data_IF_382277474953
#
_entry.id   IF_382277474953
#
_cell.length_a   1.000
_cell.length_b   1.000
_cell.length_c   1.000
_cell.angle_alpha   90.00
_cell.angle_beta   90.00
_cell.angle_gamma   90.00
#
_symmetry.space_group_name_H-M   'P 1'
#
loop_
_entity.id
_entity.type
_entity.pdbx_description
1 polymer ?
#
# COMPACT_ATOMS: atom_id res chain seq x y z
N UNK A 1 -112.45 51.39 52.90
CA UNK A 1 -111.02 51.76 52.35
C UNK A 1 -109.86 51.47 52.54
N UNK A 2 -109.50 52.39 53.84
CA UNK A 2 -108.23 52.98 54.70
C UNK A 2 -107.51 52.27 55.37
N UNK A 3 -108.55 50.98 55.92
CA UNK A 3 -107.28 49.41 56.13
C UNK A 3 -106.82 48.57 54.90
N UNK A 4 -107.60 48.62 53.64
CA UNK A 4 -106.74 47.75 52.83
C UNK A 4 -105.76 48.63 52.36
N UNK A 5 -105.09 49.63 52.21
CA UNK A 5 -104.25 50.49 51.64
C UNK A 5 -103.12 50.36 52.49
N UNK A 6 -103.02 50.25 53.67
CA UNK A 6 -101.91 50.17 54.71
C UNK A 6 -101.72 48.74 55.23
N UNK A 7 -102.81 47.88 54.70
CA UNK A 7 -101.96 46.11 54.95
C UNK A 7 -101.44 45.83 53.39
N UNK A 8 -102.00 46.84 52.02
CA UNK A 8 -101.40 46.52 51.46
C UNK A 8 -99.53 47.21 50.93
N UNK A 9 -99.85 48.48 51.70
CA UNK A 9 -98.49 48.92 51.60
C UNK A 9 -97.29 48.28 52.87
N UNK A 10 -98.07 47.56 53.68
CA UNK A 10 -96.65 47.33 54.53
C UNK A 10 -96.73 45.50 53.77
N UNK A 11 -97.38 44.84 53.58
CA UNK A 11 -96.80 43.70 52.47
C UNK A 11 -95.90 44.46 51.22
N UNK A 12 -95.80 45.72 50.45
CA UNK A 12 -94.82 46.10 49.56
C UNK A 12 -93.35 46.31 50.44
N UNK A 13 -93.60 46.80 51.60
CA UNK A 13 -92.32 46.68 52.61
C UNK A 13 -91.77 45.82 53.08
N UNK A 14 -92.34 44.43 52.78
CA UNK A 14 -91.38 43.89 53.94
C UNK A 14 -90.92 42.73 52.28
N UNK A 15 -91.56 42.72 51.33
CA UNK A 15 -91.00 42.13 49.96
C UNK A 15 -89.63 43.05 49.36
N UNK A 16 -89.64 44.23 49.94
CA UNK A 16 -88.08 45.09 49.31
C UNK A 16 -86.79 44.25 49.31
N UNK A 17 -86.80 43.25 50.11
CA UNK A 17 -85.14 42.17 50.42
C UNK A 17 -85.17 41.61 49.30
N UNK A 18 -85.28 41.86 48.04
CA UNK A 18 -85.17 41.12 46.91
C UNK A 18 -84.05 40.24 46.99
N UNK A 19 -83.48 39.30 45.95
CA UNK A 19 -83.04 38.11 45.61
C UNK A 19 -81.49 38.45 45.86
N UNK A 20 -81.00 39.28 46.24
CA UNK A 20 -79.68 39.77 45.81
C UNK A 20 -78.93 39.95 47.66
N UNK A 21 -79.76 39.30 48.96
CA UNK A 21 -79.70 39.29 50.43
C UNK A 21 -78.29 39.87 50.87
N UNK A 22 -77.70 40.44 51.87
CA UNK A 22 -76.72 40.96 52.75
C UNK A 22 -76.21 39.33 53.13
N UNK A 23 -75.96 38.72 52.66
CA UNK A 23 -75.49 37.34 53.65
C UNK A 23 -73.98 37.60 54.41
N UNK A 24 -74.05 38.83 55.04
CA UNK A 24 -73.22 39.13 56.24
C UNK A 24 -71.85 40.22 55.71
N UNK A 25 -71.10 39.73 56.89
CA UNK A 25 -69.45 40.97 56.85
C UNK A 25 -68.69 40.76 55.25
N UNK A 26 -68.55 39.68 54.39
CA UNK A 26 -68.47 39.48 53.47
C UNK A 26 -68.35 40.12 52.28
N UNK A 27 -69.71 40.68 52.05
CA UNK A 27 -70.17 41.79 51.44
C UNK A 27 -70.24 43.20 51.47
N UNK A 28 -70.14 43.46 52.06
CA UNK A 28 -68.60 44.83 52.19
C UNK A 28 -67.68 44.92 51.46
N UNK A 29 -67.40 45.71 50.65
CA UNK A 29 -66.09 46.35 50.25
C UNK A 29 -64.94 46.76 51.37
N UNK A 30 -64.14 46.02 51.28
CA UNK A 30 -63.38 45.76 52.13
C UNK A 30 -62.22 47.01 51.99
N UNK A 31 -61.61 47.86 52.29
CA UNK A 31 -60.96 49.59 51.80
C UNK A 31 -59.51 48.47 51.58
N UNK A 32 -58.85 49.22 50.50
CA UNK A 32 -57.76 48.39 50.13
C UNK A 32 -57.69 47.18 49.04
N UNK A 33 -58.83 46.70 48.58
CA UNK A 33 -59.03 45.61 47.79
C UNK A 33 -58.70 46.19 46.63
N UNK A 34 -58.82 44.97 45.09
CA UNK A 34 -58.53 45.57 44.07
C UNK A 34 -59.97 46.18 43.66
N UNK A 35 -59.42 47.51 42.40
CA UNK A 35 -60.39 47.96 41.69
C UNK A 35 -61.00 47.00 40.93
N UNK A 36 -62.23 46.92 40.92
CA UNK A 36 -63.27 46.24 39.77
C UNK A 36 -64.00 46.94 38.61
N UNK A 37 -64.11 48.02 38.73
CA UNK A 37 -64.51 48.72 38.02
C UNK A 37 -65.96 49.04 37.56
N UNK A 38 -66.70 49.41 36.72
CA UNK A 38 -67.98 49.61 36.52
C UNK A 38 -68.67 48.59 36.13
N UNK A 39 -68.20 47.69 35.21
CA UNK A 39 -68.69 46.28 34.94
C UNK A 39 -67.64 45.39 35.23
N UNK A 40 -67.40 44.26 36.63
CA UNK A 40 -66.78 43.30 36.77
C UNK A 40 -67.44 42.35 35.63
N UNK A 41 -66.75 40.63 35.44
CA UNK A 41 -67.01 39.63 35.11
C UNK A 41 -66.69 39.10 36.17
N UNK A 42 -67.72 37.62 36.13
CA UNK A 42 -67.42 36.34 36.76
C UNK A 42 -66.78 35.20 36.44
N UNK A 43 -65.82 34.41 37.51
CA UNK A 43 -65.12 33.64 36.51
C UNK A 43 -65.26 32.63 37.51
N UNK A 44 -65.41 31.60 36.96
CA UNK A 44 -65.49 29.94 38.12
C UNK A 44 -64.11 29.34 37.88
N UNK A 45 -63.62 28.73 39.18
CA UNK A 45 -62.22 28.15 39.06
C UNK A 45 -62.75 26.75 39.75
N UNK A 46 -62.12 25.89 39.25
CA UNK A 46 -61.93 24.58 39.59
C UNK A 46 -61.02 24.04 40.06
N UNK A 47 -60.67 24.01 41.31
CA UNK A 47 -59.24 23.48 42.08
C UNK A 47 -59.14 22.50 42.95
N UNK A 48 -58.41 21.18 43.16
CA UNK A 48 -58.39 20.32 43.49
C UNK A 48 -58.92 20.38 45.16
N UNK A 49 -57.91 21.10 45.30
CA UNK A 49 -57.41 21.64 47.08
C UNK A 49 -57.48 23.19 46.76
N UNK A 50 -58.24 24.18 48.30
CA UNK A 50 -57.67 25.57 47.88
C UNK A 50 -57.18 25.83 49.08
N UNK A 51 -57.10 24.66 49.98
CA UNK A 51 -56.13 24.77 51.37
C UNK A 51 -57.09 25.99 51.94
N UNK A 52 -56.73 26.86 52.41
CA UNK A 52 -56.44 28.11 53.75
C UNK A 52 -56.92 29.80 52.55
N UNK A 53 -57.25 29.30 51.13
CA UNK A 53 -58.17 30.29 50.57
C UNK A 53 -59.57 30.76 51.01
N UNK A 54 -59.68 32.26 51.40
CA UNK A 54 -60.84 32.72 51.88
C UNK A 54 -61.31 33.75 51.13
N UNK A 55 -62.88 33.64 51.35
CA UNK A 55 -63.59 34.91 50.41
C UNK A 55 -62.74 36.42 50.81
N UNK A 56 -63.27 37.14 49.80
CA UNK A 56 -62.48 38.45 49.46
C UNK A 56 -61.15 38.40 49.43
N UNK A 57 -60.48 37.10 49.47
CA UNK A 57 -58.75 37.15 48.90
C UNK A 57 -58.84 37.97 47.27
N UNK A 58 -57.49 38.21 47.23
CA UNK A 58 -57.35 38.98 45.80
C UNK A 58 -56.59 37.96 44.86
N UNK A 59 -57.62 38.40 43.81
CA UNK A 59 -56.99 37.85 42.52
C UNK A 59 -56.47 38.86 41.43
N UNK A 60 -55.07 38.01 40.65
CA UNK A 60 -53.97 39.03 40.15
C UNK A 60 -53.57 38.15 38.90
N UNK A 61 -53.33 39.16 38.15
CA UNK A 61 -52.73 38.92 36.86
C UNK A 61 -51.15 39.56 36.48
N UNK A 62 -50.41 38.86 36.58
CA UNK A 62 -48.75 39.15 36.48
C UNK A 62 -48.43 39.90 38.01
N UNK A 63 -48.69 39.17 39.25
CA UNK A 63 -48.90 40.15 40.54
C UNK A 63 -49.92 41.40 40.63
N UNK A 64 -50.73 42.02 39.74
CA UNK A 64 -51.17 43.07 39.80
C UNK A 64 -52.78 42.79 40.02
N UNK A 65 -53.28 43.20 41.46
CA UNK A 65 -54.43 42.60 42.29
C UNK A 65 -55.33 43.58 40.62
N UNK A 66 -56.69 42.74 39.94
CA UNK A 66 -57.64 42.92 39.25
C UNK A 66 -58.61 42.00 39.83
N UNK A 67 -58.89 41.60 40.91
CA UNK A 67 -60.43 40.99 41.41
C UNK A 67 -59.84 40.59 43.05
N UNK A 68 -61.09 40.03 43.13
CA UNK A 68 -61.27 39.21 44.87
C UNK A 68 -62.04 37.68 44.47
N UNK A 69 -62.04 37.07 45.20
CA UNK A 69 -62.74 35.82 45.49
C UNK A 69 -63.97 36.69 46.19
N UNK A 70 -65.31 36.11 45.03
CA UNK A 70 -66.84 36.37 45.87
C UNK A 70 -67.10 35.33 46.46
N UNK A 71 -66.49 33.83 46.19
CA UNK A 71 -67.34 33.10 47.21
C UNK A 71 -66.69 31.46 46.73
N UNK A 72 -66.08 31.02 47.60
CA UNK A 72 -66.03 29.01 47.67
C UNK A 72 -67.40 28.20 48.18
N UNK A 73 -67.33 27.53 47.00
CA UNK A 73 -68.57 26.06 47.04
C UNK A 73 -67.50 24.82 46.58
N UNK A 74 -68.47 23.91 47.25
CA UNK A 74 -67.90 22.88 46.92
C UNK A 74 -68.47 22.23 45.68
N UNK A 75 -67.99 21.97 44.19
CA UNK A 75 -68.45 21.46 43.14
C UNK A 75 -68.80 20.44 43.31
N UNK A 76 -70.13 20.26 42.07
CA UNK A 76 -71.06 19.55 41.87
C UNK A 76 -70.52 18.07 41.70
N UNK A 77 -69.14 17.69 41.85
CA UNK A 77 -69.06 16.78 41.46
C UNK A 77 -68.64 16.02 43.06
N UNK A 78 -68.44 16.60 44.23
CA UNK A 78 -68.34 16.68 45.68
C UNK A 78 -66.94 16.25 46.15
N UNK A 79 -65.89 16.79 45.28
CA UNK A 79 -64.74 16.52 45.00
C UNK A 79 -63.75 17.86 44.70
N UNK A 80 -64.03 18.69 44.41
CA UNK A 80 -63.74 19.60 43.55
C UNK A 80 -64.26 21.11 44.05
N UNK A 81 -62.65 22.44 44.74
CA UNK A 81 -63.68 23.40 45.47
C UNK A 81 -63.39 24.11 44.02
N UNK A 82 -64.87 24.87 43.54
CA UNK A 82 -65.31 25.71 43.10
C UNK A 82 -64.95 27.21 43.35
N UNK A 83 -64.80 27.98 42.65
CA UNK A 83 -63.75 29.46 43.77
C UNK A 83 -64.64 30.25 42.48
N UNK A 84 -65.38 31.40 43.12
CA UNK A 84 -66.19 32.26 42.43
C UNK A 84 -65.59 33.24 41.83
N UNK A 85 -65.09 33.77 41.25
CA UNK A 85 -63.75 35.18 41.45
C UNK A 85 -64.49 36.22 40.63
N UNK A 86 -64.41 37.30 41.40
CA UNK A 86 -64.85 38.59 40.11
C UNK A 86 -63.32 39.26 39.77
N UNK A 87 -63.44 39.68 38.60
CA UNK A 87 -62.51 40.25 37.64
C UNK A 87 -62.82 41.65 37.46
N UNK A 88 -61.79 42.61 37.42
CA UNK A 88 -62.33 44.00 36.74
C UNK A 88 -62.68 43.40 35.06
N UNK A 89 -63.85 44.55 35.11
CA UNK A 89 -63.80 44.58 33.48
C UNK A 89 -62.98 44.83 32.46
N UNK A 90 -61.82 45.47 32.44
CA UNK A 90 -60.88 46.64 31.77
C UNK A 90 -59.84 45.13 31.63
N UNK A 91 -59.89 44.20 32.35
CA UNK A 91 -59.04 42.80 32.29
C UNK A 91 -59.22 42.33 30.75
N UNK A 92 -58.17 42.16 30.13
CA UNK A 92 -58.85 40.92 29.11
C UNK A 92 -57.85 39.88 29.33
N UNK A 93 -57.96 38.59 29.34
CA UNK A 93 -57.59 37.21 29.69
C UNK A 93 -58.14 36.30 28.17
N UNK A 94 -57.60 35.28 27.35
CA UNK A 94 -57.57 34.14 27.15
C UNK A 94 -58.58 33.01 27.68
N UNK A 95 -59.50 32.45 26.59
CA UNK A 95 -60.48 31.97 26.86
C UNK A 95 -59.81 30.57 27.56
N UNK A 96 -59.08 30.36 27.21
CA UNK A 96 -58.16 29.38 27.57
C UNK A 96 -57.20 29.62 28.81
N UNK A 97 -57.39 30.69 29.38
CA UNK A 97 -56.43 31.05 30.33
C UNK A 97 -56.36 29.72 31.68
N UNK A 98 -55.44 30.04 32.50
CA UNK A 98 -55.17 29.32 33.68
C UNK A 98 -55.09 29.77 35.00
N UNK A 99 -55.58 29.48 36.07
CA UNK A 99 -55.59 29.63 37.84
C UNK A 99 -54.73 28.88 38.60
N UNK A 100 -53.98 29.86 38.94
CA UNK A 100 -53.23 29.16 40.29
C UNK A 100 -53.36 29.59 41.61
N UNK A 101 -53.67 29.14 42.56
CA UNK A 101 -53.61 29.13 43.63
C UNK A 101 -52.15 29.41 44.33
N UNK A 102 -52.09 30.75 44.68
CA UNK A 102 -50.63 31.33 45.07
C UNK A 102 -50.18 31.90 46.52
N UNK A 103 -49.44 31.73 47.52
CA UNK A 103 -49.24 32.83 48.51
C UNK A 103 -48.42 34.05 48.39
N UNK A 104 -48.92 35.33 48.93
CA UNK A 104 -47.93 36.27 49.16
C UNK A 104 -46.49 36.19 49.30
N UNK A 105 -46.38 35.70 50.58
CA UNK A 105 -45.19 35.19 51.22
C UNK A 105 -45.09 33.84 51.74
N UNK A 106 -44.29 33.85 52.56
CA UNK A 106 -43.86 31.75 53.06
C UNK A 106 -45.09 32.27 54.14
N UNK A 107 -45.42 32.92 54.87
CA UNK A 107 -46.52 32.77 56.23
C UNK A 107 -47.56 34.17 55.18
N UNK A 108 -47.69 34.58 54.14
CA UNK A 108 -48.75 35.44 53.85
C UNK A 108 -50.44 34.80 53.50
N UNK A 109 -51.34 35.74 53.33
CA UNK A 109 -52.42 35.16 52.46
C UNK A 109 -52.04 34.42 51.31
N UNK A 110 -53.31 33.33 50.90
CA UNK A 110 -53.47 32.62 49.64
C UNK A 110 -54.09 34.02 48.53
N UNK A 111 -54.00 33.87 47.64
CA UNK A 111 -54.56 34.66 46.64
C UNK A 111 -54.88 33.77 45.15
N UNK A 112 -55.63 34.19 44.26
CA UNK A 112 -55.60 33.46 42.96
C UNK A 112 -55.13 34.26 42.17
N UNK A 113 -54.07 33.19 41.36
CA UNK A 113 -53.60 34.34 40.31
C UNK A 113 -54.32 33.58 38.96
N UNK A 114 -54.58 34.80 37.91
CA UNK A 114 -55.27 34.10 36.62
C UNK A 114 -54.03 35.07 35.26
N UNK A 115 -53.80 33.65 34.60
CA UNK A 115 -52.75 33.87 33.28
C UNK A 115 -53.08 33.54 32.12
N UNK A 116 -52.45 33.40 31.27
CA UNK A 116 -52.20 32.84 30.08
C UNK A 116 -51.98 31.45 30.10
N UNK A 117 -52.26 30.57 29.11
CA UNK A 117 -52.03 29.57 29.02
C UNK A 117 -50.27 29.19 28.91
N UNK A 118 -50.02 28.29 29.86
CA UNK A 118 -48.59 27.82 30.07
C UNK A 118 -47.74 27.09 28.97
N UNK A 119 -48.63 26.40 28.16
CA UNK A 119 -48.22 26.20 26.90
C UNK A 119 -49.20 26.46 25.92
N UNK A 120 -48.94 26.89 24.77
CA UNK A 120 -49.46 26.76 23.47
C UNK A 120 -50.02 28.55 23.01
N UNK A 121 -50.48 28.75 22.11
CA UNK A 121 -50.92 29.85 21.22
C UNK A 121 -52.59 30.44 22.90
N UNK A 122 -52.32 31.53 23.26
CA UNK A 122 -53.24 32.62 23.30
C UNK A 122 -54.68 32.28 22.68
N UNK A 123 -56.12 31.37 22.93
CA UNK A 123 -57.41 31.69 21.94
C UNK A 123 -58.60 32.06 22.76
N UNK A 124 -59.12 32.59 21.77
CA UNK A 124 -60.57 33.25 22.31
C UNK A 124 -60.23 34.20 23.36
N UNK A 125 -61.39 34.64 24.30
CA UNK A 125 -61.46 35.73 25.27
C UNK A 125 -62.09 34.58 26.58
N UNK A 126 -61.81 35.03 27.84
CA UNK A 126 -62.35 34.60 28.72
C UNK A 126 -63.64 35.44 29.00
N UNK A 127 -64.59 34.71 29.34
CA UNK A 127 -66.18 35.68 29.55
C UNK A 127 -66.92 35.67 30.66
N UNK A 128 -67.85 36.24 31.27
CA UNK A 128 -68.73 36.06 32.68
C UNK A 128 -69.11 34.76 32.49
N UNK A 129 -68.81 34.05 33.55
CA UNK A 129 -69.61 32.92 33.57
C UNK A 129 -68.60 31.80 33.10
N UNK A 130 -67.29 31.84 32.55
CA UNK A 130 -66.30 31.03 32.11
C UNK A 130 -65.97 30.45 33.07
N UNK A 131 -65.84 29.11 33.15
CA UNK A 131 -65.62 28.08 33.89
C UNK A 131 -63.67 27.69 33.50
N UNK A 132 -62.66 27.80 34.33
CA UNK A 132 -61.79 27.48 34.24
C UNK A 132 -61.74 25.94 35.03
N UNK A 133 -61.20 24.55 34.28
CA UNK A 133 -61.64 23.58 34.80
C UNK A 133 -59.96 23.36 35.58
N UNK A 134 -59.89 22.40 36.07
CA UNK A 134 -58.92 21.46 37.21
C UNK A 134 -57.82 21.09 36.46
N UNK A 135 -57.83 20.60 35.21
CA UNK A 135 -56.70 20.51 34.43
C UNK A 135 -56.00 21.82 34.29
N UNK A 136 -56.59 22.93 33.90
CA UNK A 136 -55.82 24.39 33.93
C UNK A 136 -55.58 24.92 35.27
N UNK A 137 -55.50 24.23 36.63
CA UNK A 137 -55.21 24.49 37.61
C UNK A 137 -53.59 24.18 38.16
N UNK A 138 -53.33 24.57 39.34
CA UNK A 138 -52.05 24.10 40.04
C UNK A 138 -52.16 22.87 41.48
N UNK A 139 -51.84 21.82 41.25
CA UNK A 139 -51.66 21.32 43.04
C UNK A 139 -50.75 22.21 43.68
N UNK A 140 -50.99 23.25 44.55
CA UNK A 140 -50.32 24.10 45.37
C UNK A 140 -49.76 22.79 46.69
N UNK A 141 -48.62 22.49 46.69
CA UNK A 141 -48.32 21.34 47.55
C UNK A 141 -48.39 21.86 48.97
N UNK A 142 -48.43 21.36 49.75
CA UNK A 142 -48.73 21.71 51.59
C UNK A 142 -46.98 21.28 51.87
N UNK A 143 -46.54 22.25 52.81
CA UNK A 143 -44.69 22.04 53.06
C UNK A 143 -45.15 21.01 53.92
N UNK A 144 -46.07 20.31 54.37
CA UNK A 144 -45.87 18.72 55.15
C UNK A 144 -46.09 17.50 54.43
N UNK A 145 -46.55 18.19 52.61
CA UNK A 145 -45.94 16.81 51.92
C UNK A 145 -44.75 16.97 51.35
N UNK A 146 -43.69 18.44 51.03
CA UNK A 146 -42.74 18.25 51.13
C UNK A 146 -41.60 17.61 52.64
N UNK A 147 -41.85 18.19 53.16
CA UNK A 147 -41.24 17.44 54.69
C UNK A 147 -41.66 15.66 54.71
N UNK A 148 -42.77 15.62 54.91
CA UNK A 148 -42.97 14.04 54.01
C UNK A 148 -42.11 13.36 53.34
N UNK A 149 -41.77 13.93 51.92
CA UNK A 149 -41.30 13.01 51.21
C UNK A 149 -39.60 13.16 51.81
N UNK A 150 -39.04 14.36 52.20
CA UNK A 150 -38.05 14.61 52.82
C UNK A 150 -37.52 13.35 53.91
N UNK A 151 -38.82 13.10 54.83
CA UNK A 151 -39.08 12.34 55.71
C UNK A 151 -38.78 10.78 55.00
N UNK A 152 -38.97 10.13 53.82
CA UNK A 152 -39.12 9.02 53.10
C UNK A 152 -37.83 9.02 52.47
N UNK A 153 -37.02 10.17 51.82
CA UNK A 153 -36.17 10.11 51.77
C UNK A 153 -34.83 9.98 53.28
N UNK A 154 -35.03 10.20 54.13
CA UNK A 154 -34.32 10.20 55.05
C UNK A 154 -34.08 8.67 55.87
N UNK A 155 -35.45 8.32 55.84
CA UNK A 155 -36.09 6.76 56.71
C UNK A 155 -36.04 5.51 55.76
N UNK A 156 -35.99 5.89 54.49
CA UNK A 156 -36.58 4.72 53.25
C UNK A 156 -35.47 4.71 52.27
N UNK A 157 -34.33 4.37 52.65
CA UNK A 157 -33.55 4.68 51.67
C UNK A 157 -31.89 4.99 51.55
N UNK A 158 -32.47 6.89 51.08
CA UNK A 158 -30.68 7.08 50.57
C UNK A 158 -29.82 7.18 51.37
N UNK A 159 -30.17 7.34 52.73
CA UNK A 159 -29.18 7.06 53.34
C UNK A 159 -27.80 5.61 53.56
N UNK A 160 -29.11 4.51 53.95
CA UNK A 160 -28.43 3.35 53.92
C UNK A 160 -27.80 3.08 52.37
N UNK A 161 -28.44 3.64 51.33
CA UNK A 161 -27.79 3.53 49.88
C UNK A 161 -26.20 3.98 49.88
N UNK A 162 -26.26 5.27 50.46
CA UNK A 162 -24.82 6.02 50.29
C UNK A 162 -24.10 5.70 51.30
N UNK A 163 -23.92 5.20 52.13
CA UNK A 163 -23.27 4.03 53.30
C UNK A 163 -23.05 2.91 52.56
N UNK A 164 -23.70 1.83 51.63
CA UNK A 164 -23.27 1.21 50.97
C UNK A 164 -22.30 1.41 50.37
N UNK A 165 -22.72 2.23 49.27
CA UNK A 165 -22.00 2.64 48.17
C UNK A 165 -20.83 3.23 49.18
N UNK A 166 -19.93 4.06 50.31
CA UNK A 166 -19.47 4.80 50.12
C UNK A 166 -18.35 3.05 50.86
N UNK A 167 -19.01 1.93 51.65
CA UNK A 167 -18.46 0.89 52.07
C UNK A 167 -17.66 0.25 51.16
N UNK A 168 -18.87 0.42 49.49
CA UNK A 168 -18.23 -0.58 48.31
C UNK A 168 -16.83 0.22 47.55
N UNK A 169 -17.13 1.23 47.79
CA UNK A 169 -15.74 2.40 47.47
C UNK A 169 -14.74 1.95 48.53
N UNK A 170 -14.83 1.99 49.49
CA UNK A 170 -13.97 1.92 50.49
C UNK A 170 -12.90 0.27 50.35
N UNK A 171 -13.86 -0.23 50.13
CA UNK A 171 -13.25 -1.58 49.53
C UNK A 171 -13.03 -2.42 48.61
N UNK A 172 -13.11 -1.57 47.67
CA UNK A 172 -12.53 -1.22 46.49
C UNK A 172 -10.93 -0.47 46.57
N UNK A 173 -11.05 0.92 47.79
CA UNK A 173 -9.72 1.14 47.16
C UNK A 173 -8.91 0.86 48.46
N UNK A 174 -9.26 0.13 49.49
CA UNK A 174 -8.71 -0.79 50.76
C UNK A 174 -8.04 -1.58 50.36
N UNK A 175 -6.44 -1.77 50.32
CA UNK A 175 -5.44 -2.82 50.21
C UNK A 175 -4.88 -2.30 48.54
N UNK A 176 -5.96 -1.68 47.59
CA UNK A 176 -5.07 -1.14 46.65
C UNK A 176 -4.34 0.33 46.48
N UNK A 177 -3.75 0.55 47.62
CA UNK A 177 -3.07 1.58 47.50
C UNK A 177 -2.06 1.94 47.03
N UNK A 178 -1.19 0.99 47.03
CA UNK A 178 0.24 0.55 46.42
C UNK A 178 -0.07 0.51 45.00
N UNK A 179 -0.92 -0.34 43.96
CA UNK A 179 -1.06 -0.20 42.94
C UNK A 179 -1.84 1.05 42.70
N UNK A 180 -2.66 2.06 43.04
CA UNK A 180 -3.68 3.04 42.99
C UNK A 180 -2.40 4.33 42.92
N UNK A 181 -1.30 4.15 43.95
CA UNK A 181 -0.23 4.74 43.54
C UNK A 181 0.57 4.52 42.61
N UNK A 182 1.15 3.32 42.39
CA UNK A 182 2.26 3.08 41.09
C UNK A 182 1.28 3.19 40.15
N UNK A 183 0.08 3.39 39.46
CA UNK A 183 -0.59 3.61 38.84
C UNK A 183 -0.69 5.14 37.98
N UNK A 184 -0.62 5.81 39.22
CA UNK A 184 -0.43 7.48 39.33
C UNK A 184 0.98 7.39 38.71
N UNK A 185 2.07 6.95 39.48
CA UNK A 185 3.45 7.20 39.43
C UNK A 185 3.46 6.93 37.61
N UNK A 186 3.14 5.93 37.32
CA UNK A 186 3.49 5.49 35.53
C UNK A 186 2.79 6.33 35.23
N UNK A 187 1.41 6.85 35.53
CA UNK A 187 0.95 8.00 34.20
C UNK A 187 1.58 8.99 34.37
N UNK A 188 2.47 9.70 35.34
CA UNK A 188 2.82 11.13 35.36
C UNK A 188 4.33 10.64 34.65
N UNK A 189 4.99 9.68 34.66
CA UNK A 189 6.19 8.85 34.05
C UNK A 189 5.87 8.65 32.89
N UNK A 190 4.72 8.69 32.07
CA UNK A 190 4.40 8.59 30.61
C UNK A 190 4.00 9.95 29.98
N UNK A 191 3.58 11.01 31.41
CA UNK A 191 3.32 12.45 30.73
C UNK A 191 4.43 13.14 30.91
N UNK A 192 4.94 12.92 31.73
CA UNK A 192 6.64 13.65 31.62
C UNK A 192 6.89 13.49 30.41
N UNK A 193 7.42 12.13 30.06
CA UNK A 193 8.08 11.29 28.94
C UNK A 193 7.25 11.90 27.61
N UNK A 194 6.46 12.13 27.42
CA UNK A 194 6.05 12.59 26.47
C UNK A 194 6.30 14.16 26.42
N UNK A 195 5.35 14.77 27.45
CA UNK A 195 6.15 16.18 27.18
C UNK A 195 7.56 16.27 26.93
N UNK A 196 8.51 16.04 27.46
CA UNK A 196 9.87 15.69 27.22
C UNK A 196 10.37 15.60 25.63
N UNK A 197 9.39 14.89 24.98
CA UNK A 197 9.62 14.32 23.80
C UNK A 197 8.90 15.13 23.09
N UNK A 198 7.70 16.10 23.50
CA UNK A 198 7.02 17.17 22.16
C UNK A 198 7.78 18.08 21.60
N UNK A 199 8.85 18.02 21.58
CA UNK A 199 9.56 18.91 20.09
C UNK A 199 10.03 18.00 19.13
N UNK A 200 10.56 16.68 19.50
CA UNK A 200 11.03 15.33 18.71
C UNK A 200 9.77 15.37 18.24
N UNK A 201 8.42 14.95 18.68
CA UNK A 201 7.15 14.62 18.21
C UNK A 201 6.73 15.71 17.00
N UNK A 202 6.98 16.95 17.56
CA UNK A 202 6.79 18.00 16.52
C UNK A 202 7.07 17.77 15.00
N UNK A 203 8.97 18.14 15.89
CA UNK A 203 9.80 17.78 14.23
C UNK A 203 9.57 16.72 13.91
N UNK A 204 8.63 15.49 13.72
CA UNK A 204 8.72 14.47 13.01
C UNK A 204 7.05 14.43 11.88
N UNK A 205 6.34 14.89 12.97
CA UNK A 205 5.10 15.58 11.95
C UNK A 205 5.75 16.84 10.97
N UNK A 206 6.17 17.92 11.39
CA UNK A 206 6.91 18.78 10.39
C UNK A 206 7.39 18.23 9.33
N UNK A 207 8.36 17.09 9.53
CA UNK A 207 9.16 16.63 8.71
C UNK A 207 7.87 16.08 7.77
N UNK A 208 7.20 15.16 8.38
CA UNK A 208 5.95 14.19 7.17
C UNK A 208 5.46 15.38 6.30
N UNK A 209 5.05 16.46 7.31
CA UNK A 209 4.14 17.75 6.27
C UNK A 209 5.21 18.33 5.02
N UNK A 210 6.35 18.59 5.58
CA UNK A 210 7.46 18.90 4.14
C UNK A 210 7.43 17.82 3.07
N UNK A 211 7.71 16.53 3.55
CA UNK A 211 7.72 15.83 2.65
C UNK A 211 6.61 15.54 1.56
N UNK A 212 5.48 15.80 2.22
CA UNK A 212 4.34 15.41 1.54
C UNK A 212 3.90 16.87 0.82
N UNK A 213 4.27 17.70 1.35
CA UNK A 213 4.37 19.21 0.56
C UNK A 213 5.38 19.19 -0.89
N UNK A 214 6.80 18.27 -0.38
CA UNK A 214 7.72 18.12 -1.62
C UNK A 214 6.99 17.16 -2.42
N UNK A 215 6.28 15.89 -2.21
CA UNK A 215 5.48 15.08 -2.98
C UNK A 215 4.67 15.73 -3.90
N UNK A 216 4.02 16.36 -3.23
CA UNK A 216 2.83 17.10 -3.71
C UNK A 216 3.10 17.80 -4.77
N UNK A 217 3.68 19.12 -4.17
CA UNK A 217 4.83 19.86 -5.62
C UNK A 217 5.79 19.15 -6.70
N UNK A 218 5.99 18.39 -6.11
CA UNK A 218 6.82 17.13 -7.59
C UNK A 218 5.90 16.54 -8.20
N UNK A 219 4.38 15.92 -8.20
CA UNK A 219 3.08 15.41 -8.26
C UNK A 219 3.15 15.70 -10.11
N UNK A 220 3.12 16.64 -10.54
CA UNK A 220 3.40 16.78 -12.19
C UNK A 220 4.40 15.64 -12.59
N UNK A 221 5.82 16.12 -11.98
CA UNK A 221 6.58 15.28 -12.95
C UNK A 221 7.36 14.21 -12.34
N UNK A 222 7.03 13.37 -11.05
CA UNK A 222 6.72 12.29 -11.14
C UNK A 222 5.73 11.47 -12.21
N UNK A 223 4.60 12.27 -11.93
CA UNK A 223 3.48 11.67 -12.80
C UNK A 223 4.30 11.88 -14.86
N UNK A 224 5.00 12.62 -14.57
CA UNK A 224 5.26 12.77 -16.33
C UNK A 224 6.68 11.60 -16.36
N UNK A 225 7.50 11.49 -15.41
CA UNK A 225 7.87 9.95 -15.41
C UNK A 225 7.48 8.61 -15.80
N UNK A 226 6.15 8.61 -14.34
CA UNK A 226 5.59 7.67 -14.75
C UNK A 226 5.10 7.38 -16.23
N UNK A 227 4.24 8.32 -16.87
CA UNK A 227 3.57 8.36 -18.29
C UNK A 227 4.94 8.16 -19.52
N UNK A 228 5.84 8.99 -18.76
CA UNK A 228 7.22 8.64 -20.18
C UNK A 228 7.76 7.24 -19.94
N UNK A 229 7.52 6.68 -18.81
CA UNK A 229 8.04 5.14 -18.77
C UNK A 229 7.40 4.30 -19.66
N UNK A 230 5.81 3.96 -19.66
CA UNK A 230 5.08 3.47 -20.85
C UNK A 230 5.45 3.23 -21.79
N UNK A 231 5.75 4.53 -22.88
CA UNK A 231 6.27 4.86 -24.27
C UNK A 231 7.83 4.20 -24.07
N UNK A 232 8.27 4.47 -23.15
CA UNK A 232 10.24 4.07 -22.60
C UNK A 232 10.29 2.35 -22.99
N UNK A 233 9.40 1.73 -22.40
CA UNK A 233 9.29 0.29 -22.54
C UNK A 233 8.29 -0.59 -23.50
N UNK A 234 7.61 0.73 -24.06
CA UNK A 234 7.31 -0.11 -25.77
C UNK A 234 8.30 -0.14 -26.65
N UNK A 235 8.89 0.82 -26.65
CA UNK A 235 10.23 0.98 -27.66
C UNK A 235 11.25 -0.40 -27.35
N UNK A 236 11.73 -0.10 -25.91
CA UNK A 236 12.85 -1.60 -25.46
C UNK A 236 11.73 -2.74 -25.91
N UNK A 237 10.83 -3.33 -25.73
CA UNK A 237 9.88 -3.87 -26.05
C UNK A 237 10.02 -4.38 -27.27
N UNK A 238 9.45 -3.51 -28.49
CA UNK A 238 9.71 -3.58 -29.63
C UNK A 238 11.05 -3.88 -30.21
N UNK A 239 12.16 -3.36 -30.00
CA UNK A 239 13.38 -3.28 -30.50
C UNK A 239 13.93 -4.61 -29.96
N UNK A 240 13.28 -5.45 -28.67
CA UNK A 240 13.79 -6.92 -28.45
C UNK A 240 14.40 -7.46 -29.88
N UNK A 241 13.23 -7.65 -30.61
CA UNK A 241 13.86 -8.58 -31.73
C UNK A 241 14.94 -8.15 -31.95
N UNK A 242 14.82 -6.83 -32.22
CA UNK A 242 16.57 -6.19 -32.92
C UNK A 242 17.31 -6.29 -32.55
N UNK A 243 17.56 -6.35 -30.97
CA UNK A 243 18.38 -6.65 -30.04
C UNK A 243 18.96 -8.34 -30.54
N UNK A 244 17.90 -8.95 -30.53
CA UNK A 244 18.34 -10.71 -30.61
C UNK A 244 18.72 -10.78 -32.31
N UNK A 245 18.03 -10.34 -32.98
CA UNK A 245 19.04 -10.69 -34.41
C UNK A 245 20.19 -9.62 -34.30
N UNK A 246 20.31 -8.82 -33.76
CA UNK A 246 21.96 -8.40 -33.51
C UNK A 246 22.84 -9.31 -32.49
N UNK A 247 22.59 -9.69 -31.42
CA UNK A 247 23.01 -10.86 -30.70
C UNK A 247 23.33 -12.08 -31.58
N UNK A 248 22.38 -13.01 -31.97
CA UNK A 248 22.99 -13.60 -33.31
C UNK A 248 23.41 -13.12 -34.22
N UNK A 249 23.40 -12.19 -34.87
CA UNK A 249 24.08 -11.85 -35.94
C UNK A 249 25.79 -11.91 -35.56
N UNK A 250 25.80 -11.43 -34.44
CA UNK A 250 27.47 -11.74 -33.80
C UNK A 250 27.90 -12.57 -33.51
N UNK A 251 27.02 -13.87 -33.13
CA UNK A 251 27.37 -15.19 -32.52
C UNK A 251 27.63 -15.79 -33.98
N UNK A 252 26.75 -15.33 -34.95
CA UNK A 252 27.44 -16.03 -36.23
C UNK A 252 28.74 -15.78 -37.21
N UNK A 253 28.83 -14.26 -36.66
CA UNK A 253 30.00 -13.67 -37.10
C UNK A 253 31.35 -14.13 -36.06
N UNK A 254 30.77 -14.80 -35.08
CA UNK A 254 31.94 -15.13 -34.18
C UNK A 254 32.27 -16.26 -34.61
N UNK A 255 31.28 -17.79 -35.56
CA UNK A 255 31.12 -19.04 -35.47
C UNK A 255 32.22 -18.72 -36.83
N UNK A 256 32.15 -18.22 -37.82
CA UNK A 256 32.95 -17.93 -38.65
C UNK A 256 34.20 -17.39 -38.59
N UNK A 257 34.33 -16.67 -37.89
CA UNK A 257 35.73 -16.46 -37.41
C UNK A 257 36.67 -17.09 -36.79
N UNK A 258 35.76 -17.79 -36.12
CA UNK A 258 36.52 -19.09 -35.56
C UNK A 258 36.89 -20.03 -36.66
N UNK A 259 35.86 -20.65 -37.22
CA UNK A 259 36.10 -21.66 -38.19
C UNK A 259 37.37 -21.54 -39.03
N UNK A 260 36.65 -20.05 -39.61
CA UNK A 260 38.09 -19.52 -40.73
C UNK A 260 39.69 -19.37 -39.68
N UNK A 261 39.63 -19.27 -38.48
CA UNK A 261 40.59 -19.22 -37.40
C UNK A 261 41.77 -20.93 -37.67
N UNK A 262 40.70 -21.62 -37.33
CA UNK A 262 41.08 -22.49 -37.15
C UNK A 262 41.07 -24.11 -38.85
N UNK A 263 40.80 -23.22 -39.47
CA UNK A 263 40.53 -23.55 -40.87
C UNK A 263 42.68 -23.18 -41.15
N UNK A 264 42.63 -22.40 -41.48
CA UNK A 264 44.23 -21.25 -41.62
C UNK A 264 44.88 -22.04 -41.01
N UNK A 265 44.97 -22.55 -39.69
CA UNK A 265 45.98 -22.66 -38.89
C UNK A 265 45.91 -24.18 -39.10
N UNK A 266 45.30 -24.98 -39.77
CA UNK A 266 45.70 -26.71 -39.83
C UNK A 266 45.81 -26.44 -41.39
N UNK A 267 45.65 -25.68 -42.35
CA UNK A 267 46.46 -25.38 -43.75
C UNK A 267 47.66 -25.11 -43.64
N UNK A 268 47.90 -23.97 -42.83
CA UNK A 268 49.57 -23.79 -42.50
C UNK A 268 50.18 -25.00 -41.74
N UNK A 269 49.58 -25.45 -40.72
CA UNK A 269 50.12 -26.90 -40.60
C UNK A 269 50.28 -28.22 -41.39
N UNK A 270 48.88 -28.17 -42.11
CA UNK A 270 49.33 -29.04 -43.60
C UNK A 270 50.47 -28.19 -44.43
N UNK A 271 50.54 -27.20 -44.69
CA UNK A 271 51.62 -27.11 -45.57
C UNK A 271 53.33 -26.76 -44.76
N UNK A 272 53.23 -26.79 -43.71
CA UNK A 272 54.63 -27.11 -43.08
C UNK A 272 54.69 -28.63 -42.97
N UNK A 273 54.29 -29.35 -42.96
CA UNK A 273 54.04 -30.63 -42.56
C UNK A 273 54.86 -31.19 -44.32
N UNK A 274 54.07 -30.76 -45.24
CA UNK A 274 54.18 -31.20 -46.69
C UNK A 274 55.70 -30.26 -46.98
N UNK A 275 56.42 -28.95 -46.41
CA UNK A 275 57.67 -28.61 -47.01
C UNK A 275 59.15 -29.49 -45.98
N UNK A 276 57.99 -30.06 -45.08
CA UNK A 276 59.04 -30.82 -44.02
C UNK A 276 60.23 -31.71 -44.48
N UNK A 277 59.58 -32.51 -45.43
CA UNK A 277 60.88 -33.33 -46.32
C UNK A 277 61.62 -32.91 -47.46
N UNK A 278 61.44 -31.52 -48.31
CA UNK A 278 61.87 -31.09 -48.95
C UNK A 278 63.32 -29.93 -48.11
N UNK A 279 62.84 -29.74 -46.85
CA UNK A 279 63.20 -28.62 -45.88
C UNK A 279 64.66 -29.83 -45.45
N UNK A 280 64.46 -31.32 -45.32
CA UNK A 280 65.05 -32.39 -45.11
C UNK A 280 65.95 -32.88 -46.19
N UNK A 281 65.67 -32.76 -47.49
CA UNK A 281 66.36 -32.85 -48.29
C UNK A 281 67.26 -32.24 -48.63
N UNK A 282 67.00 -30.93 -48.59
CA UNK A 282 68.22 -30.07 -48.47
C UNK A 282 69.28 -29.49 -47.47
N UNK A 283 68.43 -30.36 -46.22
CA UNK A 283 69.76 -30.08 -44.62
C UNK A 283 70.64 -31.72 -44.89
N UNK A 284 69.82 -32.50 -45.81
CA UNK A 284 70.59 -33.76 -46.57
C UNK A 284 71.89 -33.12 -47.34
N UNK A 285 71.35 -32.50 -47.96
CA UNK A 285 72.37 -31.80 -49.16
C UNK A 285 73.78 -31.33 -48.66
N UNK A 286 73.36 -30.93 -47.79
CA UNK A 286 74.67 -30.20 -46.78
C UNK A 286 75.75 -29.59 -47.76
N UNK A 287 76.89 -30.60 -47.26
CA UNK A 287 78.01 -29.97 -47.85
C UNK A 287 78.09 -29.77 -49.39
N UNK A 288 77.54 -31.10 -49.78
CA UNK A 288 77.25 -31.41 -51.65
C UNK A 288 76.86 -30.76 -52.26
N UNK A 289 76.14 -29.18 -51.42
CA UNK A 289 75.50 -28.80 -52.75
C UNK A 289 76.81 -27.60 -53.13
N UNK A 290 77.21 -26.86 -51.88
CA UNK A 290 78.52 -25.56 -52.10
C UNK A 290 79.51 -26.49 -53.05
N UNK A 291 79.96 -28.01 -52.49
CA UNK A 291 81.34 -28.58 -53.25
C UNK A 291 80.80 -28.86 -54.84
N UNK A 292 79.60 -29.15 -55.26
CA UNK A 292 79.00 -28.96 -56.38
C UNK A 292 78.84 -27.29 -56.81
N UNK A 293 78.59 -26.57 -56.41
CA UNK A 293 79.15 -25.01 -57.07
C UNK A 293 80.87 -24.90 -57.11
N UNK A 294 81.64 -25.05 -56.32
CA UNK A 294 83.03 -25.45 -56.83
C UNK A 294 83.26 -25.82 -58.03
N UNK A 295 82.74 -27.00 -58.15
CA UNK A 295 82.61 -27.84 -59.76
C UNK A 295 82.33 -27.37 -60.64
N UNK A 296 81.46 -27.01 -60.93
CA UNK A 296 80.11 -26.49 -61.56
C UNK A 296 81.10 -25.35 -62.27
N UNK A 297 82.03 -23.74 -61.33
CA UNK A 297 82.69 -22.81 -61.71
C UNK A 297 84.49 -23.22 -62.34
N UNK A 298 84.88 -24.22 -61.91
CA UNK A 298 86.20 -24.93 -62.39
C UNK A 298 86.46 -26.14 -63.40
N UNK A 299 85.69 -26.23 -64.10
CA UNK A 299 85.53 -27.40 -65.12
C UNK A 299 86.05 -26.77 -66.18
N UNK A 300 87.34 -27.27 -66.93
CA UNK A 300 87.71 -28.99 -66.61
C UNK A 300 89.13 -29.32 -65.40
N UNK A 301 89.43 -28.72 -64.39
CA UNK A 301 90.26 -28.73 -63.70
C UNK A 301 90.22 -27.84 -62.34
N UNK A 302 89.14 -28.15 -61.17
CA UNK A 302 89.37 -27.57 -60.36
C UNK A 302 90.70 -27.33 -59.37
N UNK A 303 90.46 -26.11 -58.52
CA UNK A 303 91.74 -25.91 -58.09
C UNK A 303 92.67 -26.38 -57.53
N UNK A 304 91.91 -28.04 -56.85
CA UNK A 304 92.88 -29.03 -56.42
C UNK A 304 93.46 -29.67 -57.07
N UNK A 305 93.11 -29.83 -58.23
CA UNK A 305 94.15 -30.11 -59.51
C UNK A 305 95.40 -29.50 -60.10
N UNK A 306 95.55 -28.17 -59.67
CA UNK A 306 96.11 -27.33 -60.15
C UNK A 306 97.81 -27.32 -59.35
N UNK A 307 97.38 -28.18 -58.22
CA UNK A 307 98.14 -28.96 -57.17
C UNK A 307 99.75 -30.17 -57.77
N UNK A 308 98.73 -30.84 -58.48
CA UNK A 308 99.02 -32.03 -59.26
C UNK A 308 100.29 -31.67 -60.38
N UNK A 309 99.55 -30.30 -60.50
CA UNK A 309 100.84 -30.54 -62.19
C UNK A 309 102.43 -29.30 -61.66
N UNK A 310 103.28 -30.35 -61.81
CA UNK A 310 104.65 -30.23 -62.00
C UNK A 310 105.22 -29.50 -63.25
N UNK A 311 105.35 -27.99 -63.88
CA UNK A 311 105.65 -27.63 -65.26
C UNK A 311 104.77 -28.91 -66.14
N UNK A 312 105.86 -29.22 -67.01
CA UNK A 312 105.35 -30.00 -68.15
C UNK A 312 104.52 -30.97 -68.19
N UNK A 313 104.50 -31.84 -67.08
CA UNK A 313 103.98 -33.28 -66.98
C UNK A 313 103.10 -33.18 -65.64
N UNK A 314 101.94 -33.68 -65.84
CA UNK A 314 101.36 -34.44 -64.84
C UNK A 314 101.43 -35.83 -64.60
N UNK A 315 100.76 -36.47 -63.52
CA UNK A 315 100.62 -38.27 -63.17
C UNK A 315 99.74 -38.57 -62.95
N UNK A 316 98.69 -38.89 -63.42
CA UNK A 316 97.67 -39.36 -63.16
C UNK A 316 97.81 -41.20 -62.56
N UNK A 317 97.08 -40.71 -61.65
CA UNK A 317 96.76 -42.43 -60.92
C UNK A 317 95.14 -42.20 -60.84
N UNK A 318 94.43 -42.99 -61.44
CA UNK A 318 93.26 -43.24 -60.86
C UNK A 318 92.94 -44.92 -60.82
N UNK A 319 92.47 -44.99 -59.39
CA UNK A 319 91.62 -46.38 -59.11
C UNK A 319 89.83 -45.88 -58.79
N UNK A 320 90.05 -47.34 -59.85
CA UNK A 320 88.81 -47.65 -60.35
C UNK A 320 87.77 -48.24 -59.51
N UNK A 321 87.20 -48.26 -58.41
CA UNK A 321 86.35 -48.83 -57.88
C UNK A 321 84.94 -49.00 -58.27
N UNK A 322 84.63 -50.61 -59.37
CA UNK A 322 83.35 -49.89 -60.00
C UNK A 322 82.48 -51.36 -59.32
N UNK A 323 81.47 -51.15 -58.68
CA UNK A 323 80.52 -51.97 -58.15
C UNK A 323 79.55 -52.16 -59.36
N UNK A 324 79.90 -53.09 -60.29
CA UNK A 324 78.99 -53.37 -60.69
C UNK A 324 77.50 -53.86 -60.32
N UNK A 325 77.27 -54.24 -59.09
CA UNK A 325 76.03 -54.60 -58.38
C UNK A 325 75.12 -53.67 -58.33
N UNK A 326 75.83 -52.52 -58.03
CA UNK A 326 74.87 -51.18 -57.99
C UNK A 326 75.07 -50.22 -59.27
N UNK A 327 75.59 -50.61 -60.10
CA UNK A 327 75.98 -50.04 -61.31
C UNK A 327 73.96 -50.91 -62.06
N UNK A 328 74.16 -52.19 -61.98
CA UNK A 328 73.10 -52.89 -62.68
C UNK A 328 71.46 -52.36 -61.92
N UNK A 329 72.02 -52.56 -60.24
CA UNK A 329 70.62 -52.26 -59.72
C UNK A 329 70.34 -50.67 -60.09
N UNK A 330 70.99 -50.03 -60.23
CA UNK A 330 70.34 -48.39 -60.96
C UNK A 330 70.08 -48.12 -62.34
N UNK A 331 70.69 -49.46 -63.21
CA UNK A 331 69.85 -49.17 -64.81
C UNK A 331 68.76 -49.99 -64.57
N UNK A 332 68.35 -51.10 -63.64
CA UNK A 332 67.12 -51.41 -63.37
C UNK A 332 66.25 -50.98 -62.85
N UNK A 333 66.59 -50.32 -62.03
CA UNK A 333 65.87 -48.63 -61.29
C UNK A 333 64.85 -47.55 -61.54
N UNK A 334 66.03 -47.44 -63.28
CA UNK A 334 65.51 -46.25 -64.12
C UNK A 334 64.48 -46.65 -65.17
N UNK A 335 63.60 -48.24 -64.92
CA UNK A 335 62.83 -48.65 -65.44
C UNK A 335 61.70 -48.34 -65.12
N UNK A 336 61.63 -47.61 -63.62
CA UNK A 336 60.40 -47.67 -62.30
C UNK A 336 60.16 -46.29 -62.55
N UNK A 337 58.65 -46.00 -62.71
CA UNK A 337 58.27 -44.86 -62.07
C UNK A 337 58.41 -44.60 -61.07
N UNK A 338 58.99 -43.48 -60.57
CA UNK A 338 59.28 -42.92 -59.18
C UNK A 338 57.91 -42.35 -58.59
N UNK A 339 56.67 -42.21 -59.36
CA UNK A 339 55.46 -41.77 -58.70
C UNK A 339 54.61 -43.16 -58.53
N UNK A 340 54.37 -43.03 -57.04
CA UNK A 340 52.87 -44.12 -56.51
C UNK A 340 51.46 -44.18 -57.60
N UNK A 341 50.98 -44.88 -58.16
CA UNK A 341 49.49 -44.82 -58.54
C UNK A 341 48.47 -44.16 -57.65
N UNK A 342 48.40 -42.76 -58.51
CA UNK A 342 47.02 -42.21 -57.53
C UNK A 342 46.21 -42.97 -57.90
N UNK A 343 45.17 -43.26 -57.30
CA UNK A 343 43.80 -43.63 -57.22
C UNK A 343 42.65 -42.79 -58.12
N UNK A 344 41.78 -43.24 -59.51
CA UNK A 344 41.39 -42.33 -60.64
C UNK A 344 41.31 -42.00 -62.13
N UNK A 345 42.63 -42.06 -62.34
CA UNK A 345 43.42 -41.63 -63.86
C UNK A 345 43.21 -43.18 -64.68
N UNK A 346 42.75 -43.21 -65.22
CA UNK A 346 42.95 -44.57 -66.07
C UNK A 346 43.68 -44.11 -67.18
N UNK A 347 44.96 -45.05 -67.77
CA UNK A 347 45.99 -45.62 -68.17
C UNK A 347 47.07 -44.54 -68.20
N UNK A 348 47.89 -44.48 -66.90
CA UNK A 348 49.51 -44.23 -67.18
C UNK A 348 50.04 -45.78 -65.87
N UNK A 349 49.90 -46.51 -66.59
CA UNK A 349 50.72 -48.04 -66.05
C UNK A 349 51.81 -47.96 -65.94
N UNK A 350 52.96 -47.39 -65.51
CA UNK A 350 54.26 -47.18 -65.91
C UNK A 350 54.98 -48.44 -66.09
N UNK A 351 54.78 -48.99 -67.23
CA UNK A 351 55.34 -49.78 -67.93
C UNK A 351 55.87 -49.22 -69.37
N UNK A 352 56.41 -48.68 -69.66
CA UNK A 352 57.25 -48.99 -71.41
C UNK A 352 57.45 -49.64 -72.04
N UNK A 353 55.94 -49.17 -73.59
CA UNK A 353 55.98 -50.92 -74.29
C UNK A 353 56.70 -51.11 -74.60
N UNK A 354 56.67 -52.44 -75.27
CA UNK A 354 57.53 -53.79 -75.28
C UNK A 354 58.39 -53.54 -77.12
N UNK A 355 59.39 -53.62 -77.18
CA UNK A 355 59.58 -53.32 -78.31
C UNK A 355 59.82 -54.78 -79.56
N UNK A 356 58.99 -54.32 -80.72
CA UNK A 356 58.17 -55.64 -81.38
C UNK A 356 59.12 -56.64 -81.67
N UNK A 357 60.49 -56.45 -81.66
CA UNK A 357 61.14 -57.63 -82.32
C UNK A 357 62.07 -58.87 -81.43
N UNK A 358 61.81 -60.01 -81.54
CA UNK A 358 62.56 -60.95 -80.66
C UNK A 358 64.15 -61.05 -81.75
N UNK A 359 64.51 -60.71 -80.15
CA UNK A 359 66.78 -61.00 -80.43
C UNK A 359 66.72 -62.38 -81.06
N UNK A 360 67.59 -62.93 -82.10
CA UNK A 360 67.61 -64.31 -82.25
C UNK A 360 69.06 -65.38 -80.92
N UNK A 361 68.05 -66.37 -80.61
CA UNK A 361 68.82 -67.07 -79.83
C UNK A 361 70.45 -67.66 -80.35
N UNK A 362 71.71 -67.12 -79.82
CA UNK A 362 73.10 -67.82 -80.04
C UNK A 362 73.41 -68.96 -79.05
N UNK A 363 73.72 -69.79 -79.31
CA UNK A 363 74.34 -71.17 -78.64
C UNK A 363 75.27 -71.24 -77.50
N UNK A 364 74.77 -70.88 -76.85
CA UNK A 364 76.23 -71.41 -75.17
C UNK A 364 76.71 -72.86 -75.68
N UNK A 365 77.89 -72.96 -75.47
CA UNK A 365 77.98 -74.29 -75.18
C UNK A 365 78.34 -74.94 -74.26
N UNK A 366 77.35 -76.03 -73.82
CA UNK A 366 77.37 -77.06 -72.74
C UNK A 366 78.82 -77.68 -72.03
N UNK A 367 79.15 -77.26 -71.01
CA UNK A 367 80.01 -78.47 -70.73
C UNK A 367 79.65 -78.62 -69.32
N UNK A 368 79.05 -79.92 -68.68
CA UNK A 368 78.36 -80.24 -67.53
C UNK A 368 79.56 -80.72 -66.50
N UNK A 369 79.23 -80.38 -65.49
CA UNK A 369 80.29 -81.61 -64.45
C UNK A 369 81.44 -81.33 -64.57
N UNK A 370 82.59 -80.72 -63.09
CA UNK A 370 83.92 -81.39 -62.70
C UNK A 370 84.99 -81.77 -63.50
N UNK A 371 86.25 -80.83 -62.92
CA UNK A 371 87.51 -80.75 -62.80
C UNK A 371 87.91 -79.69 -64.06
N UNK A 372 89.13 -78.28 -63.33
CA UNK A 372 90.01 -78.69 -63.88
C UNK A 372 89.86 -77.03 -64.86
N UNK A 373 90.28 -75.63 -64.52
CA UNK A 373 90.79 -74.84 -65.40
C UNK A 373 92.81 -74.56 -64.76
N UNK A 374 93.39 -75.59 -64.07
CA UNK A 374 94.92 -75.24 -64.38
C UNK A 374 95.49 -75.65 -65.44
N UNK A 375 94.99 -75.50 -66.74
CA UNK A 375 94.87 -76.31 -68.39
C UNK A 375 95.15 -75.31 -68.80
N UNK A 376 94.22 -73.92 -68.87
CA UNK A 376 94.09 -72.38 -69.36
C UNK A 376 95.42 -71.84 -69.50
N UNK A 377 96.24 -71.93 -67.94
CA UNK A 377 97.23 -71.23 -68.01
C UNK A 377 98.44 -71.40 -68.13
N UNK A 378 98.97 -72.76 -68.35
CA UNK A 378 100.06 -73.32 -68.79
C UNK A 378 100.59 -73.33 -70.29
N UNK A 379 99.83 -72.46 -70.97
CA UNK A 379 99.81 -72.01 -72.21
C UNK A 379 100.21 -70.96 -72.92
N UNK A 380 100.22 -70.08 -71.97
CA UNK A 380 100.44 -68.27 -72.26
C UNK A 380 101.08 -67.31 -71.61
N UNK A 381 102.24 -68.26 -70.84
CA UNK A 381 102.89 -67.65 -70.21
C UNK A 381 103.68 -68.51 -69.50
N UNK A 382 104.67 -69.22 -70.78
CA UNK A 382 105.73 -70.72 -70.70
C UNK A 382 107.20 -70.03 -70.54
N UNK A 383 108.21 -70.03 -69.43
CA UNK A 383 109.55 -69.75 -69.72
C UNK A 383 109.89 -69.64 -68.00
N UNK A 384 111.01 -70.34 -67.44
CA UNK A 384 111.22 -71.57 -68.03
C UNK A 384 112.30 -71.66 -67.11
N UNK A 385 112.45 -72.39 -65.66
CA UNK A 385 113.40 -73.64 -65.32
C UNK A 385 112.82 -73.68 -63.92
#
# INVERSE_FOLDING_TARGET
MRRIGVLVASALVLTGCGSGGFDGVYNMPLPGGADLGDRPYEVKVQFKDVLDLVPQAGVKVNDVPVGRVDRIDLGADGWTAEVTVLVNGDVRLPGNSVARLRQSALLGEKYVELAGPAEGRAEGALADGSVIPVERTNRNPEVEEVFGALSMLLNGGGIAQLQDISRELNAALEGNEPQIRSLLDNLNRLVGDLDAHKDEITRALDGINRLGGTLNAQREQITGVLDGLEPGLKVLSEQRTQLVTLLQSLDTLSDVAVDTVNKSKDDIVADLKALAPTLRKLAEAGTNLPNGFELLLTYPFPDSAVDGIKGDYTNLYADLDLDLGTVVENLGRSRQSPLPSLPGLPGIDGNAPSLPLPLPNLPLPGVSGDSGLGDLLGGLLGGGR
#
